data_IF_428665861887
#
_entry.id   IF_428665861887
#
_cell.length_a   1.000
_cell.length_b   1.000
_cell.length_c   1.000
_cell.angle_alpha   90.00
_cell.angle_beta   90.00
_cell.angle_gamma   90.00
#
_symmetry.space_group_name_H-M   'P 1'
#
loop_
_entity.id
_entity.type
_entity.pdbx_description
1 polymer ?
#
# COMPACT_ATOMS: atom_id res chain seq x y z
N UNK A 1 7.22 35.33 -16.03
CA UNK A 1 7.62 34.03 -16.14
C UNK A 1 6.65 33.22 -14.88
N UNK A 2 6.06 32.20 -15.02
CA UNK A 2 5.80 31.03 -14.07
C UNK A 2 6.05 29.46 -13.92
N UNK A 3 6.98 29.21 -13.70
CA UNK A 3 7.25 27.68 -13.61
C UNK A 3 8.54 27.65 -12.70
N UNK A 4 8.57 26.57 -11.93
CA UNK A 4 8.06 24.85 -12.30
C UNK A 4 6.71 24.44 -11.30
N UNK A 5 5.76 23.91 -12.26
CA UNK A 5 5.10 23.09 -11.74
C UNK A 5 5.47 21.95 -11.38
N UNK A 6 5.21 21.72 -9.70
CA UNK A 6 5.47 20.35 -8.88
C UNK A 6 4.57 18.92 -9.37
N UNK A 7 5.38 18.23 -10.82
CA UNK A 7 4.73 17.03 -10.73
C UNK A 7 4.85 16.47 -9.36
N UNK A 8 3.66 16.06 -9.37
CA UNK A 8 3.39 15.19 -7.87
C UNK A 8 2.83 13.99 -8.80
N UNK A 9 4.29 12.96 -9.35
CA UNK A 9 4.37 11.80 -9.77
C UNK A 9 3.63 10.54 -9.04
N UNK A 10 2.06 10.02 -9.78
CA UNK A 10 1.63 9.40 -9.03
C UNK A 10 2.42 8.07 -8.36
N UNK A 11 2.87 7.43 -7.44
CA UNK A 11 3.59 6.50 -7.16
C UNK A 11 3.35 5.23 -7.87
N UNK A 12 3.32 4.81 -8.87
CA UNK A 12 3.24 4.37 -10.26
C UNK A 12 4.45 3.41 -9.81
N UNK A 13 4.02 2.24 -8.75
CA UNK A 13 5.00 1.43 -8.01
C UNK A 13 5.23 0.45 -9.62
N UNK A 14 6.65 0.44 -9.29
CA UNK A 14 7.53 -0.32 -10.78
C UNK A 14 6.70 -1.75 -10.79
N UNK A 15 6.32 -1.77 -11.97
CA UNK A 15 6.61 -3.03 -12.87
C UNK A 15 6.66 -4.20 -11.50
N UNK A 16 6.16 -4.87 -10.91
CA UNK A 16 6.36 -6.39 -11.13
C UNK A 16 6.28 -6.84 -12.51
N UNK A 17 7.21 -7.56 -12.86
CA UNK A 17 7.49 -7.43 -14.38
C UNK A 17 7.56 -8.79 -14.33
N UNK A 18 6.93 -9.41 -13.62
CA UNK A 18 6.31 -10.73 -14.00
C UNK A 18 5.38 -11.33 -13.83
N UNK A 19 4.70 -11.74 -15.10
CA UNK A 19 2.69 -12.03 -15.58
C UNK A 19 2.18 -11.00 -15.94
N UNK A 20 2.43 -10.60 -17.36
CA UNK A 20 0.97 -11.36 -18.25
C UNK A 20 0.43 -9.72 -18.83
N UNK A 21 0.26 -9.89 -19.65
CA UNK A 21 -0.29 -8.13 -20.65
C UNK A 21 -1.16 -7.50 -20.21
N UNK A 22 -0.91 -6.68 -19.82
CA UNK A 22 -2.27 -5.45 -19.54
C UNK A 22 -3.64 -5.56 -20.18
N UNK A 23 -4.43 -6.30 -19.43
CA UNK A 23 -5.64 -6.40 -19.81
C UNK A 23 -6.38 -7.78 -19.13
N UNK A 24 -5.48 -8.18 -18.81
CA UNK A 24 -5.52 -9.99 -17.90
C UNK A 24 -6.40 -9.80 -16.73
N UNK A 25 -7.96 -10.56 -16.90
CA UNK A 25 -8.26 -10.40 -15.38
C UNK A 25 -7.25 -12.01 -14.53
N UNK A 26 -7.37 -11.22 -13.21
CA UNK A 26 -6.52 -12.32 -12.22
C UNK A 26 -7.60 -13.05 -11.53
N UNK A 27 -7.98 -14.20 -11.51
CA UNK A 27 -8.50 -15.18 -11.23
C UNK A 27 -7.88 -15.91 -9.87
N UNK A 28 -7.99 -15.89 -8.34
CA UNK A 28 -7.90 -16.86 -7.46
C UNK A 28 -8.51 -18.25 -7.96
N UNK A 29 -7.41 -19.33 -8.01
CA UNK A 29 -7.72 -21.32 -8.37
C UNK A 29 -8.67 -21.37 -7.42
N UNK A 30 -8.95 -20.76 -5.75
CA UNK A 30 -9.23 -21.48 -4.93
C UNK A 30 -10.79 -20.78 -4.76
N UNK A 31 -10.78 -19.59 -4.33
CA UNK A 31 -11.76 -18.84 -4.20
C UNK A 31 -12.79 -18.62 -5.07
N UNK A 32 -12.25 -18.50 -6.65
CA UNK A 32 -12.78 -17.76 -7.52
C UNK A 32 -12.91 -16.26 -7.76
N UNK A 33 -12.55 -15.91 -6.59
CA UNK A 33 -12.71 -14.29 -7.10
C UNK A 33 -12.18 -14.03 -8.13
N UNK A 34 -12.06 -13.21 -8.85
CA UNK A 34 -11.70 -12.60 -10.13
C UNK A 34 -11.78 -10.54 -9.86
N UNK A 35 -10.36 -10.49 -9.91
CA UNK A 35 -10.19 -9.08 -9.89
C UNK A 35 -9.76 -8.05 -11.53
N UNK A 36 -10.58 -7.26 -11.89
CA UNK A 36 -10.55 -6.88 -12.88
C UNK A 36 -9.31 -6.74 -13.82
N UNK A 37 -8.01 -6.87 -12.70
CA UNK A 37 -6.57 -6.25 -13.42
C UNK A 37 -5.36 -7.44 -12.56
N UNK A 38 -4.44 -7.85 -13.24
CA UNK A 38 -3.32 -8.53 -12.52
C UNK A 38 -2.74 -7.46 -12.03
N UNK A 39 -2.79 -5.88 -11.89
CA UNK A 39 -2.13 -5.30 -10.78
C UNK A 39 -2.69 -5.02 -9.33
N UNK A 40 -1.81 -5.01 -8.54
CA UNK A 40 -2.12 -4.94 -7.19
C UNK A 40 -1.75 -3.08 -7.28
N UNK A 41 -2.85 -2.53 -6.13
CA UNK A 41 -2.51 -1.09 -6.58
C UNK A 41 -2.69 -0.97 -4.38
N UNK A 42 -1.47 -0.21 -4.20
CA UNK A 42 -1.55 -0.24 -2.64
C UNK A 42 -1.74 1.56 -2.70
N UNK A 43 -2.67 1.96 -1.66
CA UNK A 43 -3.03 3.59 -1.00
C UNK A 43 -2.49 3.45 0.07
N UNK A 44 -1.33 4.31 0.81
CA UNK A 44 -1.27 4.64 2.25
C UNK A 44 -2.48 5.62 2.57
N UNK A 45 -2.86 5.69 3.69
CA UNK A 45 -3.89 6.43 4.39
C UNK A 45 -3.23 7.61 4.96
N UNK A 46 -3.80 9.03 5.03
CA UNK A 46 -3.14 10.11 5.23
C UNK A 46 -3.52 10.16 6.62
N UNK A 47 -3.09 11.14 7.49
CA UNK A 47 -3.40 11.85 8.60
C UNK A 47 -3.99 13.07 8.54
N UNK A 48 -4.71 13.67 9.68
CA UNK A 48 -5.36 15.18 9.53
C UNK A 48 -4.56 15.61 10.77
N UNK A 49 -3.78 16.92 10.64
CA UNK A 49 -3.07 17.29 12.16
C UNK A 49 -4.63 17.69 12.57
N UNK A 50 -4.02 17.40 13.82
CA UNK A 50 -4.87 17.29 15.09
C UNK A 50 -4.73 19.37 15.81
N UNK A 51 -3.99 19.96 15.74
CA UNK A 51 -4.27 21.33 15.57
C UNK A 51 -4.56 21.91 15.01
N UNK A 52 -4.60 22.06 13.58
CA UNK A 52 -4.92 22.61 12.98
C UNK A 52 -6.77 22.54 12.02
N UNK A 53 -7.41 23.74 12.11
CA UNK A 53 -9.02 23.27 11.62
C UNK A 53 -8.85 22.87 10.12
N UNK A 54 -7.82 23.58 8.83
CA UNK A 54 -7.96 23.67 7.34
C UNK A 54 -6.79 23.13 6.64
N UNK A 55 -5.75 21.58 7.76
CA UNK A 55 -4.96 21.59 7.48
C UNK A 55 -4.85 20.10 5.78
N UNK A 56 -4.70 20.40 4.93
CA UNK A 56 -4.67 19.51 3.97
C UNK A 56 -4.36 18.04 4.86
N UNK A 57 -5.22 16.62 3.94
CA UNK A 57 -4.55 15.70 4.41
C UNK A 57 -3.35 15.15 3.47
N UNK A 58 -2.03 15.12 4.07
CA UNK A 58 -0.85 14.55 3.64
C UNK A 58 -0.58 13.29 2.85
N UNK A 59 -0.17 13.43 1.66
CA UNK A 59 0.52 11.25 2.35
C UNK A 59 1.41 11.50 2.68
N UNK A 60 2.01 10.37 3.60
CA UNK A 60 2.45 10.34 4.11
C UNK A 60 4.29 10.18 2.98
N UNK A 61 5.02 9.85 3.86
CA UNK A 61 6.29 9.77 3.05
C UNK A 61 6.75 9.13 3.66
N UNK A 62 6.67 7.93 3.01
CA UNK A 62 7.39 6.30 3.36
C UNK A 62 8.58 6.10 2.24
N UNK A 63 9.55 5.60 3.43
CA UNK A 63 10.94 5.25 3.19
C UNK A 63 10.91 3.94 2.14
N UNK A 64 11.61 4.24 0.78
CA UNK A 64 11.46 3.36 -0.17
C UNK A 64 11.68 1.85 0.44
N UNK A 65 12.56 1.67 0.79
CA UNK A 65 12.74 0.26 1.81
C UNK A 65 11.84 -0.25 2.22
N UNK A 66 11.13 0.22 3.07
CA UNK A 66 9.28 0.21 3.81
C UNK A 66 8.76 -0.32 2.62
N UNK A 67 8.48 0.44 1.87
CA UNK A 67 7.63 0.13 0.37
C UNK A 67 7.89 -1.16 -0.41
N UNK A 68 9.68 -1.58 -0.30
CA UNK A 68 9.63 -2.76 -1.01
C UNK A 68 9.40 -3.47 -0.15
N UNK A 69 9.55 -3.63 1.46
CA UNK A 69 9.34 -5.12 2.31
C UNK A 69 7.52 -4.97 2.45
N UNK A 70 7.10 -4.78 1.68
CA UNK A 70 5.48 -4.13 2.17
C UNK A 70 4.80 -5.09 0.79
N UNK A 71 5.79 -4.80 -0.41
CA UNK A 71 5.42 -5.23 -2.01
C UNK A 71 6.06 -6.78 -1.53
N UNK A 72 7.24 -7.07 -1.26
CA UNK A 72 7.76 -8.28 -1.15
C UNK A 72 7.22 -9.50 -0.24
N UNK A 73 6.27 -8.64 0.82
CA UNK A 73 5.28 -9.50 1.93
C UNK A 73 4.30 -10.03 1.22
N UNK A 74 3.17 -8.67 0.48
CA UNK A 74 2.22 -8.84 -0.45
C UNK A 74 2.42 -10.23 -1.71
N UNK A 75 3.59 -10.26 -2.15
CA UNK A 75 3.50 -10.97 -3.21
C UNK A 75 3.28 -12.48 -2.47
N UNK A 76 4.39 -12.58 -1.69
CA UNK A 76 4.29 -13.94 -0.79
C UNK A 76 3.24 -14.26 -0.52
N UNK A 77 1.96 -13.43 0.58
CA UNK A 77 0.92 -13.74 0.47
C UNK A 77 0.36 -14.16 -0.31
N UNK A 78 -0.02 -13.75 -1.58
CA UNK A 78 -0.68 -13.80 -3.24
C UNK A 78 0.06 -15.39 -3.52
N UNK A 79 1.06 -15.60 -3.56
CA UNK A 79 1.53 -16.87 -3.63
C UNK A 79 1.31 -17.95 -2.51
N UNK A 80 0.93 -17.88 -1.28
CA UNK A 80 0.97 -18.54 -0.46
C UNK A 80 -0.96 -19.07 -0.46
N UNK A 81 -1.75 -17.54 -0.51
CA UNK A 81 -3.38 -17.71 -0.37
C UNK A 81 -3.97 -18.16 -1.32
N UNK A 82 -3.39 -17.68 -3.02
CA UNK A 82 -4.10 -17.75 -4.10
C UNK A 82 -3.58 -19.20 -4.94
N UNK A 83 -2.30 -19.30 -4.84
CA UNK A 83 -1.61 -20.22 -5.60
C UNK A 83 -0.70 -21.47 -4.69
N UNK A 84 -1.05 -21.47 -3.32
CA UNK A 84 -0.71 -22.63 -2.38
C UNK A 84 0.90 -23.33 -2.70
N UNK A 85 1.70 -21.83 -3.13
CA UNK A 85 3.11 -22.09 -3.48
C UNK A 85 3.21 -21.72 -1.74
N UNK A 86 4.51 -23.42 -1.51
CA UNK A 86 5.16 -23.26 -0.09
C UNK A 86 6.65 -22.72 -0.29
N UNK A 87 6.27 -21.21 0.17
CA UNK A 87 7.12 -20.23 0.55
C UNK A 87 8.05 -20.80 1.10
N UNK A 88 9.49 -20.94 1.81
CA UNK A 88 10.30 -21.16 3.19
C UNK A 88 10.98 -19.88 3.36
N UNK A 89 10.39 -18.90 2.36
CA UNK A 89 11.31 -17.72 3.25
C UNK A 89 9.91 -16.74 4.44
N UNK A 90 11.31 -16.58 5.59
CA UNK A 90 10.68 -15.75 6.48
C UNK A 90 10.13 -15.02 6.13
N UNK A 91 8.67 -13.93 7.09
CA UNK A 91 8.76 -12.65 6.83
C UNK A 91 9.65 -11.61 6.44
N UNK A 92 10.36 -10.90 6.44
CA UNK A 92 10.75 -9.11 6.57
C UNK A 92 9.82 -7.97 7.27
N UNK A 93 10.39 -8.03 8.07
CA UNK A 93 9.94 -7.19 9.14
C UNK A 93 9.85 -5.59 8.72
N UNK A 94 9.17 -4.68 8.69
CA UNK A 94 9.44 -3.02 8.45
C UNK A 94 10.20 -2.52 9.28
N UNK A 95 11.09 -1.58 8.60
CA UNK A 95 11.73 -0.78 10.06
C UNK A 95 10.24 0.30 11.01
N UNK A 96 10.60 0.00 12.19
CA UNK A 96 9.50 0.61 12.93
C UNK A 96 10.31 1.98 13.55
N UNK A 97 9.65 3.27 12.87
CA UNK A 97 9.94 4.29 14.06
C UNK A 97 8.97 4.48 15.05
N UNK A 98 9.57 4.53 15.72
CA UNK A 98 9.37 4.89 17.41
C UNK A 98 8.64 6.39 17.18
N UNK A 99 7.21 6.01 17.16
CA UNK A 99 6.11 7.67 17.64
C UNK A 99 5.63 8.09 18.37
N UNK A 100 5.90 9.11 18.73
CA UNK A 100 6.03 9.25 20.06
C UNK A 100 4.29 9.44 20.57
N UNK A 101 3.40 9.53 19.08
CA UNK A 101 2.02 10.27 19.66
C UNK A 101 1.34 8.52 19.54
N UNK A 102 0.09 8.44 20.41
CA UNK A 102 -1.04 7.20 20.15
C UNK A 102 -1.59 7.61 18.80
N UNK A 103 -1.74 6.19 18.18
CA UNK A 103 -2.94 6.16 17.22
C UNK A 103 -4.45 7.13 17.98
N UNK A 104 -4.56 8.09 16.67
CA UNK A 104 -5.54 8.87 17.13
C UNK A 104 -6.75 8.22 15.68
N UNK A 105 -8.14 7.88 16.69
CA UNK A 105 -9.01 7.19 15.30
C UNK A 105 -9.35 8.14 14.38
N UNK A 106 -9.96 9.39 15.02
CA UNK A 106 -10.48 10.90 14.65
C UNK A 106 -9.64 11.52 13.92
N UNK A 107 -8.49 10.93 13.28
CA UNK A 107 -7.71 11.63 12.90
C UNK A 107 -7.08 10.98 11.76
N UNK A 108 -7.03 9.75 11.66
CA UNK A 108 -6.92 8.29 10.94
C UNK A 108 -7.79 8.47 9.70
N UNK A 109 -7.35 8.45 8.21
CA UNK A 109 -8.10 8.28 7.15
C UNK A 109 -8.42 6.86 7.34
N UNK A 110 -7.96 6.17 7.46
CA UNK A 110 -8.29 4.54 7.02
C UNK A 110 -9.12 4.17 8.69
N UNK A 111 -9.26 4.90 9.45
CA UNK A 111 -10.28 4.92 10.76
C UNK A 111 -11.35 5.40 10.39
N UNK A 112 -11.76 6.63 9.90
CA UNK A 112 -12.51 6.92 9.37
C UNK A 112 -13.44 6.16 8.33
N UNK A 113 -12.68 5.73 7.58
CA UNK A 113 -12.94 4.75 6.43
C UNK A 113 -13.43 3.00 6.87
N UNK A 114 -13.05 2.83 8.17
CA UNK A 114 -13.32 1.46 9.20
C UNK A 114 -13.07 0.42 8.66
N UNK A 115 -11.68 0.86 8.27
CA UNK A 115 -10.44 -0.10 7.44
C UNK A 115 -8.91 -0.25 8.32
N UNK A 116 -9.16 0.64 9.23
CA UNK A 116 -8.03 0.40 10.17
C UNK A 116 -8.13 -0.20 11.36
N UNK A 117 -7.27 -1.31 12.09
CA UNK A 117 -7.84 -2.45 13.21
C UNK A 117 -7.20 -1.90 14.34
N UNK A 118 -6.51 -0.74 14.30
CA UNK A 118 -5.68 -0.40 15.78
C UNK A 118 -6.20 0.40 16.12
#
# INVERSE_FOLDING_TARGET
AIGPSDHHQPFTLTKLSYLGKVGEVFRCTECGRIWPSNQVKIRPYCQNCKICSDAPMVNPNIEQNNIKILMENLEKKIKIKCYHEKTGQKRRYFERYDVESPHEPSHCEGCIRGICNK
#
